data_IF_690342190821
#
_entry.id   IF_690342190821
#
_cell.length_a   1.000
_cell.length_b   1.000
_cell.length_c   1.000
_cell.angle_alpha   90.00
_cell.angle_beta   90.00
_cell.angle_gamma   90.00
#
_symmetry.space_group_name_H-M   'P 1'
#
loop_
_entity.id
_entity.type
_entity.pdbx_description
1 polymer ?
#
# COMPACT_ATOMS: atom_id res chain seq x y z
N UNK A 1 -5.75 6.59 -13.77
CA UNK A 1 -4.91 5.51 -13.95
C UNK A 1 -3.04 5.70 -13.09
N UNK A 2 -2.79 4.97 -12.13
CA UNK A 2 -2.06 4.91 -11.46
C UNK A 2 -0.88 5.22 -12.79
N UNK A 3 0.27 5.69 -12.18
CA UNK A 3 1.78 5.98 -13.08
C UNK A 3 2.68 4.60 -13.13
N UNK A 4 2.01 3.56 -12.37
CA UNK A 4 2.87 2.37 -12.50
C UNK A 4 4.63 2.72 -11.67
N UNK A 5 4.40 4.13 -10.88
CA UNK A 5 5.55 4.26 -9.88
C UNK A 5 5.36 3.48 -8.80
N UNK A 6 6.34 3.16 -8.07
CA UNK A 6 6.49 2.20 -6.14
C UNK A 6 6.40 3.23 -5.60
N UNK A 7 5.88 2.95 -4.21
CA UNK A 7 5.09 3.94 -3.47
C UNK A 7 6.87 4.27 -2.66
N UNK A 8 6.72 5.68 -2.57
CA UNK A 8 7.98 6.77 -1.80
C UNK A 8 7.42 6.79 -0.65
N UNK A 9 7.73 5.93 0.44
CA UNK A 9 7.14 6.29 1.72
C UNK A 9 8.24 7.44 2.32
N UNK A 10 9.08 8.09 2.05
CA UNK A 10 9.85 8.73 2.34
C UNK A 10 9.61 10.40 2.20
N UNK A 11 9.11 10.20 0.77
CA UNK A 11 8.39 11.50 0.40
C UNK A 11 6.51 11.34 0.76
N UNK A 12 6.21 10.21 1.54
CA UNK A 12 4.85 10.28 1.24
C UNK A 12 4.93 10.52 3.04
N UNK A 13 6.07 10.19 3.72
CA UNK A 13 5.81 10.21 5.82
C UNK A 13 5.47 11.93 6.11
N UNK A 14 5.91 12.93 5.51
CA UNK A 14 5.08 14.63 6.01
C UNK A 14 3.86 15.06 5.48
N UNK A 15 3.48 13.86 4.44
CA UNK A 15 2.07 14.30 4.56
C UNK A 15 1.03 13.15 5.15
N UNK A 16 1.49 12.07 5.43
CA UNK A 16 0.62 11.54 6.27
C UNK A 16 0.86 12.04 8.22
N UNK A 17 1.69 12.18 8.44
CA UNK A 17 1.65 12.75 9.52
C UNK A 17 0.81 14.37 9.57
N UNK A 18 1.00 15.47 8.17
CA UNK A 18 0.11 17.07 8.25
C UNK A 18 -0.91 16.25 8.35
N UNK A 19 -1.71 14.79 7.85
CA UNK A 19 -3.30 15.21 7.55
C UNK A 19 -3.34 14.35 8.95
N UNK A 20 -3.07 13.53 9.95
CA UNK A 20 -2.91 13.08 10.43
C UNK A 20 -3.26 14.02 11.88
N UNK A 21 -2.20 14.96 12.04
CA UNK A 21 -2.35 16.26 12.59
C UNK A 21 -3.51 17.04 12.75
N UNK A 22 -3.88 17.73 11.20
CA UNK A 22 -4.94 18.30 11.06
C UNK A 22 -6.35 17.17 11.45
N UNK A 23 -6.33 16.25 11.25
CA UNK A 23 -7.49 15.37 11.06
C UNK A 23 -7.35 14.07 11.98
N UNK A 24 -7.40 14.29 13.11
CA UNK A 24 -6.73 13.09 13.56
C UNK A 24 -7.93 11.69 13.98
N UNK A 25 -9.49 11.86 13.34
CA UNK A 25 -10.21 11.24 13.29
C UNK A 25 -10.10 10.57 12.22
N UNK A 26 -9.23 11.21 10.62
CA UNK A 26 -9.26 10.68 9.30
C UNK A 26 -8.64 9.22 9.30
N UNK A 27 -9.40 8.38 8.50
CA UNK A 27 -8.45 7.25 8.69
C UNK A 27 -7.44 7.75 7.59
N UNK A 28 -5.80 6.97 7.44
CA UNK A 28 -5.32 6.62 6.67
C UNK A 28 -4.87 5.62 5.59
N UNK A 29 -4.73 6.38 4.07
CA UNK A 29 -4.54 4.97 3.25
C UNK A 29 -3.24 5.52 2.47
N UNK A 30 -2.55 4.51 2.15
CA UNK A 30 -1.39 4.35 1.05
C UNK A 30 -1.75 4.07 -0.51
N UNK A 31 -1.37 4.20 -1.25
CA UNK A 31 -1.22 3.19 -2.62
C UNK A 31 -0.32 3.55 -3.89
N UNK A 32 0.14 2.81 -4.87
CA UNK A 32 1.27 3.29 -5.45
C UNK A 32 2.33 2.28 -6.01
N UNK A 33 2.35 1.06 -6.83
CA UNK A 33 3.28 -0.06 -7.04
C UNK A 33 3.23 -0.77 -5.99
N UNK A 34 1.99 -1.13 -5.38
CA UNK A 34 1.79 -1.95 -4.58
C UNK A 34 1.55 -3.66 -4.64
N UNK A 35 2.16 -4.64 -4.22
CA UNK A 35 1.45 -5.49 -4.74
C UNK A 35 2.65 -6.60 -3.71
N UNK A 36 2.27 -8.16 -3.84
CA UNK A 36 3.13 -9.19 -2.80
C UNK A 36 4.13 -8.94 -2.60
N UNK A 37 5.33 -8.53 -3.18
CA UNK A 37 6.76 -8.27 -3.52
C UNK A 37 7.25 -7.08 -3.29
N UNK A 38 6.46 -5.60 -2.92
CA UNK A 38 6.57 -4.70 -2.67
C UNK A 38 6.12 -3.93 -1.33
N UNK A 39 5.53 -4.93 -0.65
CA UNK A 39 5.38 -4.13 0.79
C UNK A 39 6.17 -3.58 1.23
N UNK A 40 7.38 -4.26 1.34
CA UNK A 40 8.92 -3.67 2.46
C UNK A 40 9.11 -2.64 1.87
N UNK A 41 8.43 -1.73 1.06
CA UNK A 41 8.02 -0.31 0.87
C UNK A 41 7.48 0.53 1.68
N UNK A 42 6.38 -0.10 2.76
CA UNK A 42 5.31 0.64 3.42
C UNK A 42 6.54 0.74 4.82
N UNK A 43 7.48 -0.58 4.73
CA UNK A 43 8.03 -0.09 6.71
C UNK A 43 8.12 0.92 7.25
N UNK A 44 8.87 2.12 6.56
CA UNK A 44 8.87 3.65 7.21
C UNK A 44 7.47 4.03 7.52
N UNK A 45 6.86 3.72 7.26
CA UNK A 45 5.01 4.31 7.56
C UNK A 45 4.28 3.66 8.36
N UNK A 46 4.24 2.24 8.34
CA UNK A 46 3.87 1.26 9.60
C UNK A 46 4.01 1.29 10.51
N UNK A 47 5.21 1.39 10.75
CA UNK A 47 5.67 1.53 12.01
C UNK A 47 4.94 2.96 13.22
N UNK A 48 4.94 4.21 12.10
CA UNK A 48 4.90 5.50 12.67
C UNK A 48 3.08 5.46 12.59
N UNK A 49 2.72 4.92 11.57
CA UNK A 49 0.90 4.69 11.55
C UNK A 49 0.14 3.99 11.52
N UNK A 50 0.19 2.94 12.51
CA UNK A 50 0.06 1.14 12.95
C UNK A 50 -1.73 1.41 12.48
N UNK A 51 -2.48 2.26 11.83
CA UNK A 51 -3.69 2.11 11.86
C UNK A 51 -3.30 2.70 9.85
N UNK A 52 -2.58 2.01 9.27
CA UNK A 52 -2.77 2.60 8.17
C UNK A 52 -3.26 1.88 6.94
N UNK A 53 -4.26 2.32 6.04
CA UNK A 53 -4.72 1.35 5.20
C UNK A 53 -3.68 1.05 3.84
N UNK A 54 -3.66 0.07 2.71
CA UNK A 54 -2.63 -0.38 2.11
C UNK A 54 -4.09 -0.42 0.86
N UNK A 55 -3.68 0.15 -0.24
CA UNK A 55 -4.30 -0.31 -1.60
C UNK A 55 -3.52 -0.56 -2.70
N UNK A 56 -3.31 -2.05 -3.72
CA UNK A 56 -3.22 -2.49 -4.29
C UNK A 56 -4.11 -2.69 -5.73
N UNK A 57 -3.71 -2.39 -6.63
CA UNK A 57 -4.58 -2.53 -7.81
C UNK A 57 -4.00 -3.48 -9.30
N UNK A 58 -2.53 -2.34 -9.70
CA UNK A 58 -2.05 -3.01 -11.02
C UNK A 58 -0.86 -4.14 -11.25
N UNK A 59 -0.64 -4.24 -9.98
CA UNK A 59 0.23 -5.77 -9.57
C UNK A 59 -0.56 -6.59 -8.95
N UNK A 60 -2.26 -6.88 -8.91
CA UNK A 60 -2.59 -7.92 -8.64
C UNK A 60 -3.19 -8.76 -9.42
N UNK A 61 -2.93 -8.14 -10.76
CA UNK A 61 -3.02 -9.12 -12.16
C UNK A 61 -2.05 -9.99 -12.44
N UNK A 62 -1.94 -10.59 -13.36
CA UNK A 62 -0.62 -11.25 -13.44
C UNK A 62 0.13 -10.60 -15.13
N UNK A 63 -0.92 -9.78 -15.96
CA UNK A 63 -0.57 -8.44 -16.47
C UNK A 63 -0.05 -7.00 -16.49
N UNK A 64 -0.13 -7.00 -15.36
CA UNK A 64 -0.18 -5.24 -14.58
C UNK A 64 -1.29 -4.76 -14.94
N UNK A 65 -2.12 -5.24 -15.90
CA UNK A 65 -3.34 -4.79 -16.24
C UNK A 65 -4.06 -4.34 -15.44
N UNK A 66 -4.77 -3.64 -14.93
CA UNK A 66 -5.41 -2.86 -13.33
C UNK A 66 -7.02 -3.06 -14.26
N UNK A 67 -7.17 -3.13 -15.63
CA UNK A 67 -8.29 -3.67 -15.91
C UNK A 67 -9.06 -5.02 -16.48
N UNK A 68 -7.36 -5.59 -16.34
CA UNK A 68 -7.67 -6.99 -16.50
C UNK A 68 -8.52 -8.01 -15.25
N UNK A 69 -8.89 -9.59 -15.33
CA UNK A 69 -9.30 -10.02 -14.42
C UNK A 69 -8.32 -9.85 -13.03
N UNK A 70 -8.33 -10.15 -11.82
CA UNK A 70 -7.56 -10.22 -10.89
C UNK A 70 -7.03 -11.45 -10.75
N UNK A 71 -5.69 -11.90 -10.31
CA UNK A 71 -5.37 -13.01 -9.95
C UNK A 71 -5.33 -13.36 -8.64
N UNK A 72 -5.86 -14.27 -8.41
CA UNK A 72 -6.14 -14.62 -6.77
C UNK A 72 -5.01 -15.53 -6.32
N UNK A 73 -4.11 -15.81 -7.13
CA UNK A 73 -3.17 -16.17 -6.64
C UNK A 73 -2.33 -15.34 -5.58
N UNK A 74 -2.16 -14.20 -6.64
CA UNK A 74 -1.03 -13.16 -6.06
C UNK A 74 -1.92 -11.91 -5.53
N UNK A 75 -3.56 -12.14 -5.28
CA UNK A 75 -3.75 -11.24 -4.23
C UNK A 75 -3.85 -11.90 -2.85
N UNK A 76 -4.24 -13.37 -3.22
CA UNK A 76 -3.66 -14.43 -1.82
C UNK A 76 -2.33 -14.29 -1.35
N UNK A 77 -1.12 -14.09 -2.11
CA UNK A 77 0.44 -13.76 -1.32
C UNK A 77 0.04 -12.23 -0.88
N UNK A 78 -0.56 -11.25 -1.72
CA UNK A 78 -0.66 -10.30 -1.32
C UNK A 78 -1.00 -9.76 0.14
N UNK A 79 -2.56 -10.65 0.30
CA UNK A 79 -2.95 -10.47 1.76
C UNK A 79 -1.87 -11.34 2.82
N UNK A 80 -1.58 -12.38 3.07
CA UNK A 80 -0.50 -13.06 3.68
C UNK A 80 0.60 -12.07 4.26
N UNK A 81 1.43 -11.61 3.21
CA UNK A 81 2.63 -10.97 3.01
C UNK A 81 2.26 -9.57 3.85
N UNK A 82 0.77 -9.09 3.66
CA UNK A 82 -0.07 -7.62 4.07
C UNK A 82 0.15 -7.90 5.97
N UNK A 83 -0.38 -9.26 6.26
CA UNK A 83 -0.60 -9.68 7.36
C UNK A 83 0.25 -9.78 8.37
N UNK A 84 1.95 -10.31 7.95
CA UNK A 84 2.78 -10.27 8.40
C UNK A 84 3.29 -8.63 8.75
N UNK A 85 2.72 -7.95 8.28
CA UNK A 85 3.25 -6.32 8.95
C UNK A 85 2.82 -5.89 10.21
N UNK A 86 1.71 -6.72 10.43
CA UNK A 86 0.98 -6.56 11.98
C UNK A 86 1.99 -6.83 12.90
N UNK A 87 2.90 -8.05 12.46
CA UNK A 87 3.70 -8.88 13.69
C UNK A 87 4.72 -7.88 14.03
#
# INVERSE_FOLDING_TARGET
>A
MGKGLELDAETLYPFLQAIQNAFPAFGLGVAGGLGPDTLHLLKPLIKEFPNLSIDACAKLHKSGNALGPIDWEVAGRYLINALQLLH
#
